data_IF_748187459989
#
_entry.id   IF_748187459989
#
_cell.length_a   1.000
_cell.length_b   1.000
_cell.length_c   1.000
_cell.angle_alpha   90.00
_cell.angle_beta   90.00
_cell.angle_gamma   90.00
#
_symmetry.space_group_name_H-M   'P 1'
#
loop_
_entity.id
_entity.type
_entity.pdbx_description
1 polymer ?
#
# COMPACT_ATOMS: atom_id res chain seq x y z
N UNK A 1 -45.25 41.83 -4.26
CA UNK A 1 -44.93 41.41 -5.71
C UNK A 1 -42.96 41.54 -6.08
N UNK A 2 -42.50 42.34 -5.06
CA UNK A 2 -40.98 41.96 -5.54
C UNK A 2 -40.04 41.16 -5.22
N UNK A 3 -40.99 40.23 -3.77
CA UNK A 3 -40.07 38.81 -3.31
C UNK A 3 -40.26 37.75 -5.04
N UNK A 4 -41.30 37.78 -5.15
CA UNK A 4 -41.37 36.75 -6.42
C UNK A 4 -40.57 37.41 -7.62
N UNK A 5 -40.08 38.45 -7.58
CA UNK A 5 -38.96 38.82 -8.47
C UNK A 5 -37.59 38.73 -8.49
N UNK A 6 -37.54 38.55 -6.85
CA UNK A 6 -36.14 38.23 -6.67
C UNK A 6 -35.92 37.01 -6.60
N UNK A 7 -37.21 35.81 -6.22
CA UNK A 7 -36.45 34.38 -6.51
C UNK A 7 -36.81 34.06 -7.90
N UNK A 8 -37.40 34.73 -8.64
CA UNK A 8 -37.31 34.26 -10.04
C UNK A 8 -36.04 34.79 -11.09
N UNK A 9 -35.15 35.57 -10.24
CA UNK A 9 -34.28 36.05 -10.85
C UNK A 9 -32.83 35.25 -10.10
N UNK A 10 -33.01 34.89 -8.41
CA UNK A 10 -32.18 33.69 -7.89
C UNK A 10 -32.08 32.44 -9.07
N UNK A 11 -33.64 32.05 -9.31
CA UNK A 11 -33.79 30.89 -10.22
C UNK A 11 -33.08 30.63 -11.17
N UNK A 12 -33.05 31.90 -12.20
CA UNK A 12 -32.77 32.09 -13.46
C UNK A 12 -30.82 32.43 -13.24
N UNK A 13 -30.12 32.67 -12.05
CA UNK A 13 -28.89 32.81 -11.87
C UNK A 13 -28.76 31.31 -11.66
N UNK A 14 -29.58 30.92 -11.02
CA UNK A 14 -28.90 28.94 -10.36
C UNK A 14 -28.76 28.16 -11.73
N UNK A 15 -29.64 28.09 -12.50
CA UNK A 15 -30.16 27.78 -14.00
C UNK A 15 -28.78 28.22 -14.70
N UNK A 16 -28.76 29.60 -15.34
CA UNK A 16 -27.16 29.85 -15.95
C UNK A 16 -26.40 29.73 -15.29
N UNK A 17 -26.09 29.21 -14.07
CA UNK A 17 -24.76 28.86 -13.54
C UNK A 17 -24.55 27.25 -13.80
N UNK A 18 -25.65 26.58 -14.19
CA UNK A 18 -25.81 24.97 -13.96
C UNK A 18 -25.78 24.65 -15.51
N UNK A 19 -25.88 25.56 -16.32
CA UNK A 19 -25.64 25.38 -17.65
C UNK A 19 -24.27 25.93 -17.88
N UNK A 20 -23.43 26.79 -17.45
CA UNK A 20 -22.16 27.01 -17.41
C UNK A 20 -21.12 25.97 -17.20
N UNK A 21 -21.26 26.00 -15.85
CA UNK A 21 -20.82 24.60 -15.26
C UNK A 21 -21.02 23.05 -16.34
N UNK A 22 -22.10 22.95 -16.38
CA UNK A 22 -22.51 21.71 -17.90
C UNK A 22 -21.37 21.95 -18.94
N UNK A 23 -21.65 22.99 -19.76
CA UNK A 23 -20.72 23.70 -20.87
C UNK A 23 -19.01 23.60 -20.45
N UNK A 24 -18.85 24.17 -19.23
CA UNK A 24 -17.30 23.92 -18.79
C UNK A 24 -16.98 22.36 -18.69
N UNK A 25 -17.66 21.60 -17.82
CA UNK A 25 -17.94 19.87 -18.29
C UNK A 25 -17.80 19.14 -19.68
N UNK A 26 -18.35 19.93 -20.60
CA UNK A 26 -18.92 18.86 -22.03
C UNK A 26 -17.78 20.11 -22.84
N UNK A 27 -16.92 20.78 -22.57
CA UNK A 27 -15.68 21.18 -23.45
C UNK A 27 -14.92 19.93 -24.06
N UNK A 28 -15.04 19.32 -25.24
CA UNK A 28 -14.18 18.03 -24.90
C UNK A 28 -12.77 18.87 -26.10
N UNK A 29 -11.89 19.24 -25.08
CA UNK A 29 -10.66 20.30 -25.95
C UNK A 29 -9.70 20.40 -24.40
N UNK A 30 -9.84 18.66 -23.34
CA UNK A 30 -8.69 19.08 -22.36
C UNK A 30 -7.32 18.90 -23.04
N UNK A 31 -6.28 18.98 -23.24
CA UNK A 31 -5.06 18.80 -23.25
C UNK A 31 -4.75 18.97 -22.02
N UNK A 32 -4.37 17.45 -21.60
CA UNK A 32 -3.72 16.68 -20.62
C UNK A 32 -2.71 17.54 -19.87
N UNK A 33 -2.90 18.43 -19.02
CA UNK A 33 -1.54 18.96 -18.32
C UNK A 33 -0.61 17.83 -18.36
N UNK A 34 0.61 18.09 -18.36
CA UNK A 34 1.54 16.81 -18.11
C UNK A 34 1.88 16.55 -16.53
N UNK A 35 2.18 15.41 -16.58
CA UNK A 35 2.30 14.57 -15.11
C UNK A 35 3.20 13.21 -14.89
N UNK A 36 3.76 13.26 -13.60
CA UNK A 36 4.70 12.24 -13.87
C UNK A 36 3.91 11.07 -13.54
N UNK A 37 4.31 9.93 -13.98
CA UNK A 37 3.99 8.60 -13.44
C UNK A 37 4.99 8.39 -12.52
N UNK A 38 3.94 7.63 -11.28
CA UNK A 38 4.62 7.16 -10.07
C UNK A 38 5.98 6.00 -10.63
N UNK A 39 5.46 5.34 -11.63
CA UNK A 39 6.47 4.18 -11.68
C UNK A 39 7.58 4.16 -12.95
N UNK A 40 8.40 3.50 -12.20
CA UNK A 40 10.02 3.60 -13.44
C UNK A 40 9.68 3.30 -14.85
N UNK A 41 9.96 3.38 -15.41
CA UNK A 41 10.82 3.30 -17.19
C UNK A 41 9.54 3.12 -18.24
N UNK A 42 8.65 3.97 -17.74
CA UNK A 42 7.09 3.89 -18.71
C UNK A 42 6.59 2.24 -18.20
N UNK A 43 6.73 1.98 -16.94
CA UNK A 43 5.70 0.91 -16.58
C UNK A 43 4.30 2.22 -16.30
N UNK A 44 3.08 1.04 -16.45
CA UNK A 44 1.70 2.22 -16.60
C UNK A 44 1.30 1.24 -15.21
N UNK A 45 1.24 0.26 -14.27
CA UNK A 45 0.10 -0.11 -13.49
C UNK A 45 1.22 -1.03 -12.78
N UNK A 46 1.28 -0.94 -11.14
CA UNK A 46 2.21 -1.76 -10.41
C UNK A 46 0.79 -2.83 -9.82
N UNK A 47 1.70 -4.35 -9.86
CA UNK A 47 0.65 -5.36 -8.81
C UNK A 47 1.64 -5.85 -8.53
N UNK A 48 1.09 -6.21 -6.71
CA UNK A 48 2.22 -7.06 -6.14
C UNK A 48 1.56 -7.62 -4.94
N UNK A 49 1.79 -8.48 -4.00
CA UNK A 49 1.28 -9.22 -2.71
C UNK A 49 1.64 -9.43 -1.72
N UNK A 50 0.64 -9.47 -1.05
CA UNK A 50 1.50 -9.45 0.47
C UNK A 50 0.58 -10.85 1.20
N UNK A 51 1.53 -12.13 1.32
CA UNK A 51 1.07 -13.45 1.90
C UNK A 51 1.02 -12.99 3.34
N UNK A 52 0.25 -14.22 4.06
CA UNK A 52 -0.02 -13.99 5.12
C UNK A 52 0.56 -15.38 5.75
N UNK A 53 1.21 -15.54 6.73
CA UNK A 53 1.58 -16.71 7.70
C UNK A 53 0.75 -17.82 8.15
N UNK A 54 -0.70 -17.53 8.39
CA UNK A 54 -1.67 -18.22 8.47
C UNK A 54 -1.94 -19.74 7.86
N UNK A 55 -1.38 -20.50 8.48
CA UNK A 55 -1.82 -22.18 7.98
C UNK A 55 -0.58 -22.41 7.04
N UNK A 56 0.52 -22.09 6.94
CA UNK A 56 1.43 -21.89 5.67
C UNK A 56 1.89 -23.35 6.06
N UNK A 57 2.35 -24.03 5.22
CA UNK A 57 3.42 -25.00 5.63
C UNK A 57 4.16 -25.11 3.69
N UNK A 58 5.46 -25.69 4.12
CA UNK A 58 5.87 -26.11 2.60
C UNK A 58 5.02 -25.94 1.76
N UNK A 59 4.07 -27.35 1.93
CA UNK A 59 3.85 -28.12 0.79
C UNK A 59 2.55 -27.30 0.05
N UNK A 60 1.70 -26.69 1.08
CA UNK A 60 0.75 -25.60 0.71
C UNK A 60 1.42 -24.55 0.17
N UNK A 61 2.25 -23.53 0.61
CA UNK A 61 2.52 -22.63 -0.24
C UNK A 61 3.65 -22.82 -1.11
N UNK A 62 4.50 -23.92 -1.91
CA UNK A 62 5.46 -24.31 -2.56
C UNK A 62 4.57 -24.19 -3.86
N UNK A 63 3.91 -25.10 -4.42
CA UNK A 63 3.40 -25.47 -5.49
C UNK A 63 3.18 -23.48 -6.12
N UNK A 64 2.41 -22.53 -5.36
CA UNK A 64 1.68 -21.23 -5.77
C UNK A 64 2.86 -20.58 -5.78
N UNK A 65 3.87 -20.40 -5.26
CA UNK A 65 5.40 -19.34 -5.12
C UNK A 65 6.36 -20.04 -6.43
N UNK A 66 6.13 -21.48 -6.58
CA UNK A 66 7.00 -21.99 -8.04
C UNK A 66 6.26 -21.20 -9.16
N UNK A 67 5.07 -21.54 -8.64
CA UNK A 67 3.86 -20.50 -10.16
C UNK A 67 4.68 -18.91 -10.04
N UNK A 68 4.24 -18.26 -9.00
CA UNK A 68 4.73 -16.70 -9.26
C UNK A 68 6.09 -16.54 -9.43
N UNK A 69 7.10 -17.28 -9.37
CA UNK A 69 8.51 -17.23 -9.49
C UNK A 69 8.61 -17.15 -10.83
N UNK A 70 8.11 -18.52 -11.63
CA UNK A 70 7.86 -18.99 -12.77
C UNK A 70 6.91 -17.67 -14.36
N UNK A 71 6.22 -17.11 -13.53
CA UNK A 71 5.89 -15.75 -13.85
C UNK A 71 6.19 -14.40 -13.52
N UNK A 72 6.93 -14.55 -13.14
CA UNK A 72 7.88 -13.47 -13.23
C UNK A 72 7.42 -12.28 -11.83
N UNK A 73 6.10 -13.23 -11.29
CA UNK A 73 5.44 -12.36 -9.71
C UNK A 73 6.53 -11.95 -8.71
N UNK A 74 7.17 -11.09 -8.45
CA UNK A 74 7.48 -10.82 -7.00
C UNK A 74 6.91 -10.14 -6.10
N UNK A 75 6.75 -11.27 -4.82
CA UNK A 75 5.53 -10.76 -3.94
C UNK A 75 6.40 -10.77 -2.82
N UNK A 76 5.93 -10.39 -1.59
CA UNK A 76 6.37 -10.47 -0.29
C UNK A 76 5.40 -11.56 0.63
N UNK A 77 6.26 -12.46 1.62
CA UNK A 77 5.52 -13.42 2.33
C UNK A 77 5.89 -13.13 3.40
N UNK A 78 4.68 -13.11 4.38
CA UNK A 78 5.08 -13.02 6.22
C UNK A 78 5.14 -13.92 6.71
N UNK A 79 6.08 -13.84 7.58
CA UNK A 79 6.20 -15.19 8.49
C UNK A 79 6.34 -14.63 9.83
N UNK A 80 6.05 -16.00 10.35
CA UNK A 80 6.59 -16.04 12.27
C UNK A 80 7.87 -16.65 12.78
N UNK A 81 8.62 -16.06 13.58
CA UNK A 81 10.37 -16.30 13.71
C UNK A 81 10.15 -17.66 14.69
N UNK A 82 9.01 -17.56 15.69
CA UNK A 82 8.65 -18.64 16.64
C UNK A 82 7.38 -19.10 16.37
N UNK A 83 7.50 -20.34 17.30
CA UNK A 83 6.25 -21.06 17.89
C UNK A 83 5.19 -19.78 19.18
N UNK A 84 4.38 -19.88 18.86
CA UNK A 84 3.86 -19.23 20.15
C UNK A 84 3.54 -19.36 21.52
N UNK A 85 4.40 -19.07 22.35
CA UNK A 85 4.36 -19.71 23.58
C UNK A 85 2.65 -19.14 24.21
N UNK A 86 2.29 -17.86 23.83
CA UNK A 86 0.50 -17.89 24.47
C UNK A 86 -0.39 -17.94 23.23
N UNK A 87 -1.40 -17.93 23.75
CA UNK A 87 -2.49 -17.52 23.15
C UNK A 87 -2.51 -16.23 22.33
N UNK A 88 -3.22 -16.13 21.62
CA UNK A 88 -3.50 -14.98 20.90
C UNK A 88 -5.09 -13.85 21.63
N UNK A 89 -5.10 -12.37 21.63
CA UNK A 89 -6.83 -11.65 22.14
C UNK A 89 -6.82 -11.67 22.93
N UNK A 90 -6.48 -12.67 24.10
CA UNK A 90 -7.05 -12.06 25.71
C UNK A 90 -6.05 -12.55 26.12
N UNK A 91 -5.85 -11.96 27.16
CA UNK A 91 -4.11 -12.31 28.43
C UNK A 91 -4.17 -13.32 29.00
N UNK A 92 -3.07 -14.37 29.31
CA UNK A 92 -3.33 -15.49 29.27
C UNK A 92 -4.07 -15.28 31.37
N UNK A 93 -3.82 -14.38 32.04
CA UNK A 93 -4.24 -14.26 33.30
C UNK A 93 -6.21 -14.12 33.07
N UNK A 94 -6.71 -13.49 32.15
CA UNK A 94 -7.78 -13.65 31.68
C UNK A 94 -8.70 -14.39 31.40
N UNK A 95 -7.78 -15.53 30.71
CA UNK A 95 -8.03 -16.84 30.22
C UNK A 95 -8.67 -17.56 31.07
N UNK A 96 -7.95 -17.60 32.48
CA UNK A 96 -8.73 -18.25 33.91
C UNK A 96 -9.92 -17.70 34.13
N UNK A 97 -10.87 -16.63 34.07
CA UNK A 97 -11.85 -16.24 33.98
C UNK A 97 -13.00 -16.54 33.53
N UNK A 98 -12.68 -17.26 31.96
CA UNK A 98 -13.42 -17.82 30.70
C UNK A 98 -14.15 -18.49 31.47
N UNK A 99 -15.48 -19.34 31.02
CA UNK A 99 -16.16 -20.86 30.86
C UNK A 99 -15.32 -21.11 30.28
N UNK A 100 -15.99 -22.90 30.92
CA UNK A 100 -15.04 -23.82 29.92
C UNK A 100 -14.95 -24.05 27.91
N UNK A 101 -16.67 -24.06 27.74
CA UNK A 101 -17.24 -23.17 26.79
C UNK A 101 -16.02 -22.83 25.66
N UNK A 102 -16.29 -21.60 26.38
CA UNK A 102 -15.60 -20.56 26.01
C UNK A 102 -14.12 -20.62 25.81
N UNK A 103 -13.37 -20.84 26.08
CA UNK A 103 -12.20 -21.54 26.49
C UNK A 103 -11.85 -22.34 25.67
N UNK A 104 -12.58 -23.39 25.14
CA UNK A 104 -12.69 -24.22 24.52
C UNK A 104 -12.70 -23.98 22.89
N UNK A 105 -13.61 -23.31 22.56
CA UNK A 105 -13.94 -22.05 21.17
C UNK A 105 -12.82 -21.55 20.94
N UNK A 106 -11.73 -21.03 21.77
CA UNK A 106 -11.10 -19.69 21.86
C UNK A 106 -9.38 -20.24 21.51
N UNK A 107 -9.36 -21.84 22.27
CA UNK A 107 -8.33 -22.40 21.69
C UNK A 107 -8.66 -23.15 20.53
N UNK A 108 -9.44 -23.47 20.05
CA UNK A 108 -9.53 -23.81 18.85
C UNK A 108 -9.11 -22.73 17.50
N UNK A 109 -9.97 -21.43 18.17
CA UNK A 109 -9.70 -20.52 16.81
C UNK A 109 -8.30 -19.94 16.92
N UNK A 110 -7.07 -20.30 17.94
CA UNK A 110 -5.95 -20.23 18.40
C UNK A 110 -4.84 -21.07 17.44
N UNK A 111 -5.22 -22.60 17.66
CA UNK A 111 -4.81 -23.45 16.95
C UNK A 111 -5.34 -23.50 15.44
N UNK A 112 -6.15 -23.02 15.21
CA UNK A 112 -6.33 -22.65 13.34
C UNK A 112 -5.41 -21.75 13.05
N UNK A 113 -4.93 -20.84 13.62
CA UNK A 113 -4.17 -19.58 13.14
C UNK A 113 -2.87 -19.76 12.88
N UNK A 114 -2.18 -21.38 12.70
CA UNK A 114 -0.85 -21.71 13.12
C UNK A 114 -0.19 -22.03 12.28
N UNK A 115 0.73 -21.08 11.52
CA UNK A 115 1.61 -21.57 10.09
C UNK A 115 2.88 -22.36 10.62
N UNK A 116 3.62 -23.28 9.90
CA UNK A 116 5.25 -23.14 10.03
C UNK A 116 5.75 -21.72 10.46
N UNK A 117 7.04 -21.95 10.95
CA UNK A 117 7.76 -21.05 11.71
C UNK A 117 9.15 -21.21 11.41
N UNK A 118 10.03 -19.95 11.85
CA UNK A 118 11.72 -20.02 11.01
C UNK A 118 12.19 -21.38 12.24
N UNK A 119 11.82 -21.87 12.94
CA UNK A 119 12.53 -22.59 14.28
C UNK A 119 12.35 -23.59 13.19
N UNK A 120 11.38 -24.43 12.37
CA UNK A 120 12.14 -25.33 11.51
C UNK A 120 12.21 -25.41 10.69
N UNK A 121 13.41 -26.59 10.42
CA UNK A 121 14.34 -25.83 9.54
C UNK A 121 14.32 -26.67 8.02
N UNK A 122 13.15 -27.11 8.05
CA UNK A 122 12.41 -27.29 6.53
C UNK A 122 11.85 -25.99 5.66
N UNK A 123 11.25 -25.37 7.20
CA UNK A 123 10.40 -23.97 6.63
C UNK A 123 11.20 -23.01 6.16
N UNK A 124 12.77 -22.63 7.39
CA UNK A 124 13.67 -21.93 7.09
C UNK A 124 14.54 -21.82 5.97
N UNK A 125 14.59 -23.19 5.14
CA UNK A 125 15.37 -23.20 3.86
C UNK A 125 14.49 -23.50 2.91
N UNK A 126 13.50 -23.26 3.13
CA UNK A 126 12.05 -23.04 1.97
C UNK A 126 12.36 -21.43 2.06
N UNK A 127 11.80 -20.59 3.27
CA UNK A 127 12.17 -19.22 3.24
C UNK A 127 13.23 -18.48 2.59
N UNK A 128 14.50 -19.15 3.12
CA UNK A 128 15.53 -18.43 2.52
C UNK A 128 15.71 -19.12 0.96
N UNK A 129 15.52 -20.37 0.63
CA UNK A 129 15.20 -20.11 -1.05
C UNK A 129 14.06 -18.94 -1.74
N UNK A 130 12.93 -19.07 -1.27
CA UNK A 130 12.26 -17.65 -1.78
C UNK A 130 13.10 -16.62 -1.62
N UNK A 131 13.71 -16.07 -0.60
CA UNK A 131 14.99 -14.70 -0.56
C UNK A 131 15.67 -14.77 -1.87
N UNK A 132 16.44 -16.24 -1.90
CA UNK A 132 17.25 -15.86 -3.06
C UNK A 132 16.80 -15.91 -4.04
N UNK A 133 15.61 -15.98 -4.63
CA UNK A 133 14.52 -16.08 -5.31
C UNK A 133 13.99 -14.73 -5.83
N UNK A 134 14.21 -13.70 -5.12
CA UNK A 134 14.02 -12.82 -5.26
C UNK A 134 12.51 -11.74 -4.53
N UNK A 135 12.10 -12.72 -3.82
CA UNK A 135 10.83 -12.68 -3.07
C UNK A 135 11.17 -11.72 -1.72
N UNK A 136 10.17 -10.95 -1.05
CA UNK A 136 10.73 -10.15 0.40
C UNK A 136 10.05 -11.14 1.03
N UNK A 137 10.80 -11.19 2.76
CA UNK A 137 10.34 -12.32 3.48
C UNK A 137 9.95 -10.36 4.57
N UNK A 138 8.87 -10.84 4.92
CA UNK A 138 8.22 -9.41 6.07
C UNK A 138 8.05 -10.54 6.91
N UNK A 139 8.28 -9.75 8.50
CA UNK A 139 7.49 -10.73 9.51
C UNK A 139 5.85 -10.43 9.65
N UNK A 140 5.39 -10.88 10.08
CA UNK A 140 3.93 -11.56 10.62
C UNK A 140 3.85 -11.34 12.13
N UNK A 141 4.77 -10.29 12.93
CA UNK A 141 5.09 -10.62 14.40
C UNK A 141 5.68 -11.56 14.62
N UNK A 142 5.94 -12.05 16.22
CA UNK A 142 7.34 -12.71 16.65
C UNK A 142 6.60 -14.07 16.29
N UNK A 143 5.36 -14.72 16.80
CA UNK A 143 4.36 -15.40 16.59
C UNK A 143 2.87 -15.20 16.06
N UNK A 144 2.00 -16.60 16.00
CA UNK A 144 0.92 -16.62 16.25
C UNK A 144 0.29 -15.87 17.51
N UNK A 145 0.65 -15.93 18.55
CA UNK A 145 0.23 -15.67 20.15
C UNK A 145 0.67 -14.42 20.07
N UNK A 146 0.41 -14.09 21.57
CA UNK A 146 0.75 -12.80 22.16
C UNK A 146 1.72 -12.84 22.73
N UNK A 147 3.17 -11.78 22.39
CA UNK A 147 4.38 -12.08 22.46
C UNK A 147 4.78 -10.73 23.57
N UNK A 148 5.40 -10.69 24.51
CA UNK A 148 5.69 -9.95 25.40
C UNK A 148 7.20 -9.20 24.65
N UNK A 149 7.58 -8.07 25.25
CA UNK A 149 8.23 -6.92 24.68
C UNK A 149 9.82 -7.88 24.59
N UNK A 150 10.25 -8.49 26.17
CA UNK A 150 11.77 -9.66 25.24
C UNK A 150 11.33 -10.58 24.06
N UNK A 151 10.30 -11.21 24.10
CA UNK A 151 10.35 -12.31 22.86
C UNK A 151 10.07 -11.45 21.66
N UNK A 152 9.23 -10.28 21.65
CA UNK A 152 9.40 -9.80 20.31
C UNK A 152 10.96 -8.79 20.10
N UNK A 153 11.60 -8.64 20.93
CA UNK A 153 13.29 -8.29 20.65
C UNK A 153 13.86 -8.89 20.29
N UNK A 154 13.84 -10.53 21.11
CA UNK A 154 14.44 -11.53 20.40
C UNK A 154 13.87 -12.37 18.86
N UNK A 155 13.00 -12.43 18.50
CA UNK A 155 12.61 -12.49 17.68
C UNK A 155 13.20 -11.62 16.38
N UNK A 156 13.15 -10.36 16.46
CA UNK A 156 13.53 -9.57 15.88
C UNK A 156 15.20 -10.05 15.62
N UNK A 157 16.11 -9.96 16.48
CA UNK A 157 16.83 -10.32 16.94
C UNK A 157 17.57 -11.65 16.06
N UNK A 158 16.93 -12.93 16.36
CA UNK A 158 16.82 -13.97 15.31
C UNK A 158 16.45 -13.72 14.04
N UNK A 159 15.31 -13.06 13.70
CA UNK A 159 15.71 -12.54 12.28
C UNK A 159 16.89 -11.52 11.50
N UNK A 160 17.32 -11.01 12.05
CA UNK A 160 18.73 -10.77 11.89
C UNK A 160 19.60 -11.58 11.28
N UNK A 161 19.60 -12.21 12.91
CA UNK A 161 21.24 -13.42 12.39
C UNK A 161 20.54 -14.40 11.39
N UNK A 162 19.24 -14.82 11.14
CA UNK A 162 18.84 -15.56 9.56
C UNK A 162 19.71 -14.74 8.29
N UNK A 163 18.58 -13.19 8.34
CA UNK A 163 18.50 -12.77 7.17
C UNK A 163 19.37 -11.98 7.10
N UNK A 164 20.68 -11.56 7.94
CA UNK A 164 21.24 -10.56 7.20
C UNK A 164 20.97 -9.11 8.00
N UNK A 165 19.63 -9.14 7.91
CA UNK A 165 18.83 -7.50 8.35
C UNK A 165 17.58 -7.51 9.06
N UNK A 166 17.24 -6.61 9.57
CA UNK A 166 15.46 -6.51 10.43
C UNK A 166 14.66 -6.85 9.37
N UNK A 167 13.50 -6.96 9.61
CA UNK A 167 11.93 -7.04 9.14
C UNK A 167 12.13 -5.51 8.73
N UNK A 168 11.81 -5.34 6.97
CA UNK A 168 11.73 -3.65 6.67
C UNK A 168 10.14 -3.40 6.94
N UNK A 169 9.30 -4.53 6.93
CA UNK A 169 7.82 -4.52 6.76
C UNK A 169 7.21 -5.85 8.07
N UNK A 170 6.31 -4.54 8.64
CA UNK A 170 5.47 -5.58 9.50
C UNK A 170 3.77 -5.96 8.95
N UNK A 171 3.73 -7.15 8.98
CA UNK A 171 2.34 -7.48 8.68
C UNK A 171 1.46 -7.91 9.96
N UNK A 172 0.42 -7.14 10.79
CA UNK A 172 0.18 -7.22 12.03
C UNK A 172 -0.51 -8.75 12.26
N UNK A 173 -0.37 -9.44 12.92
CA UNK A 173 -1.79 -10.73 13.28
C UNK A 173 -2.22 -10.23 14.14
N UNK A 174 -3.92 -9.95 13.68
CA UNK A 174 -4.97 -9.53 13.81
C UNK A 174 -5.59 -9.32 15.11
N UNK A 175 -4.96 -10.66 15.97
CA UNK A 175 -5.25 -10.83 17.42
C UNK A 175 -3.92 -10.39 18.15
N UNK A 176 -2.96 -10.00 18.00
CA UNK A 176 -1.78 -9.87 18.78
C UNK A 176 -1.64 -9.31 19.93
N UNK A 177 -1.87 -8.93 20.95
CA UNK A 177 -2.13 -8.01 21.92
C UNK A 177 -1.21 -7.29 21.97
N UNK A 178 0.52 -7.42 21.52
CA UNK A 178 1.43 -5.96 21.21
C UNK A 178 1.08 -5.36 19.73
N UNK A 179 0.33 -5.68 18.94
CA UNK A 179 -0.12 -4.94 18.36
C UNK A 179 -0.19 -3.16 18.40
N UNK A 180 0.72 -2.85 17.43
CA UNK A 180 0.39 -1.01 18.15
C UNK A 180 -0.48 -0.43 17.28
N UNK A 181 -1.05 0.85 17.95
CA UNK A 181 -2.28 0.96 17.60
C UNK A 181 -3.46 0.26 16.34
N UNK A 182 -3.86 -0.62 17.27
CA UNK A 182 -4.69 -1.83 16.86
C UNK A 182 -6.26 -1.60 17.53
N UNK A 183 -6.80 -2.61 17.25
CA UNK A 183 -8.17 -2.48 18.03
C UNK A 183 -9.22 -0.57 17.15
N UNK A 184 -9.67 -0.11 18.14
CA UNK A 184 -10.06 1.05 18.25
C UNK A 184 -9.46 1.80 18.46
N UNK A 185 -8.04 2.07 18.45
CA UNK A 185 -6.63 2.80 17.90
C UNK A 185 -6.33 2.87 16.65
N UNK A 186 -6.78 2.26 15.82
CA UNK A 186 -6.33 2.79 14.62
C UNK A 186 -6.91 3.52 14.20
N UNK A 187 -8.53 4.63 14.55
CA UNK A 187 -8.95 5.31 14.88
C UNK A 187 -8.10 6.41 15.53
N UNK A 188 -8.08 7.96 15.38
CA UNK A 188 -8.03 8.97 16.00
C UNK A 188 -8.70 9.15 17.04
N UNK A 189 -8.01 9.72 18.63
CA UNK A 189 -9.40 9.96 20.02
C UNK A 189 -10.25 10.83 19.19
N UNK A 190 -11.80 10.13 19.11
CA UNK A 190 -12.64 10.84 18.81
C UNK A 190 -13.84 10.38 18.34
N UNK A 191 -14.83 10.76 18.39
CA UNK A 191 -16.62 10.46 18.16
C UNK A 191 -16.09 8.93 17.40
N UNK A 192 -15.26 9.04 16.08
CA UNK A 192 -14.90 7.51 15.33
C UNK A 192 -14.21 6.78 15.93
N UNK A 193 -13.70 6.71 17.08
CA UNK A 193 -12.91 5.94 17.77
C UNK A 193 -13.82 4.99 18.69
N UNK A 194 -14.90 6.00 19.33
CA UNK A 194 -16.04 5.63 20.70
C UNK A 194 -16.74 4.99 19.93
N UNK A 195 -17.59 5.28 18.49
CA UNK A 195 -18.37 4.29 17.87
C UNK A 195 -17.78 2.98 17.44
N UNK A 196 -16.46 3.34 17.21
CA UNK A 196 -15.92 1.43 16.88
C UNK A 196 -15.88 1.09 17.88
N UNK A 197 -15.38 1.69 19.18
CA UNK A 197 -15.24 0.80 20.76
C UNK A 197 -16.80 0.47 20.90
N UNK A 198 -17.38 0.87 21.05
CA UNK A 198 -18.55 0.94 21.74
C UNK A 198 -19.53 0.47 21.19
N UNK A 199 -19.99 0.63 19.90
CA UNK A 199 -20.81 0.52 18.90
C UNK A 199 -20.17 -0.89 18.11
N UNK A 200 -19.23 -0.96 17.28
CA UNK A 200 -18.87 -2.14 16.60
C UNK A 200 -18.38 -2.98 17.49
N UNK A 201 -17.50 -2.95 18.43
CA UNK A 201 -16.80 -3.46 19.67
C UNK A 201 -18.12 -4.11 20.69
N UNK A 202 -19.51 -3.69 20.34
CA UNK A 202 -20.34 -4.83 21.02
C UNK A 202 -21.20 -5.89 19.87
N UNK A 203 -20.79 -5.67 18.70
CA UNK A 203 -20.87 -6.75 17.79
C UNK A 203 -19.80 -7.88 17.06
N UNK A 204 -18.59 -7.10 17.34
CA UNK A 204 -17.26 -7.59 17.09
C UNK A 204 -16.13 -7.38 18.42
N UNK A 205 -16.47 -8.15 19.14
CA UNK A 205 -15.70 -8.56 20.35
C UNK A 205 -14.05 -8.42 20.13
N UNK A 206 -13.47 -8.50 19.47
CA UNK A 206 -11.97 -8.55 18.91
C UNK A 206 -11.57 -7.14 18.79
N UNK A 207 -12.43 -6.22 18.93
CA UNK A 207 -12.15 -4.79 18.49
C UNK A 207 -11.69 -4.27 19.70
N UNK A 208 -12.39 -4.65 20.88
CA UNK A 208 -11.97 -4.58 22.27
C UNK A 208 -10.54 -5.12 22.78
N UNK A 209 -10.57 -5.97 22.10
CA UNK A 209 -8.87 -6.30 22.71
C UNK A 209 -7.93 -4.89 23.22
N UNK A 210 -7.50 -5.65 24.09
CA UNK A 210 -6.73 -4.73 25.18
C UNK A 210 -5.21 -4.68 24.26
N UNK A 211 -5.03 -4.04 23.15
CA UNK A 211 -3.79 -3.97 22.44
C UNK A 211 -2.59 -2.59 23.05
N UNK A 212 -1.90 -2.89 23.06
CA UNK A 212 -0.67 -2.25 24.14
C UNK A 212 0.46 -2.20 23.40
N UNK A 213 1.04 -2.16 22.42
CA UNK A 213 2.57 -2.14 21.24
C UNK A 213 3.00 -1.26 21.61
N UNK A 214 1.94 0.20 21.58
CA UNK A 214 1.97 1.44 21.84
C UNK A 214 2.43 1.77 23.20
N UNK A 215 2.45 1.65 24.36
CA UNK A 215 2.04 2.10 25.64
C UNK A 215 3.21 1.22 26.59
N UNK A 216 4.37 2.38 26.87
CA UNK A 216 5.05 2.01 27.63
C UNK A 216 5.55 1.41 28.54
N UNK A 217 4.53 1.22 29.97
CA UNK A 217 4.48 0.60 31.17
C UNK A 217 3.53 -1.12 30.74
N UNK A 218 3.12 -1.31 29.55
CA UNK A 218 2.71 -2.50 29.15
C UNK A 218 3.54 -3.49 28.99
N UNK A 219 3.58 -4.88 29.37
CA UNK A 219 4.40 -5.65 28.94
C UNK A 219 4.50 -6.25 27.72
N UNK A 220 3.86 -5.59 26.71
CA UNK A 220 3.24 -5.98 25.08
C UNK A 220 3.95 -5.01 24.14
N UNK A 221 4.51 -3.67 25.28
CA UNK A 221 5.26 -2.52 24.58
C UNK A 221 6.16 -2.65 23.78
N UNK A 222 6.34 -2.29 22.41
CA UNK A 222 7.88 -2.80 21.35
C UNK A 222 7.82 -1.55 20.30
N UNK A 223 6.76 -0.55 20.63
CA UNK A 223 6.56 0.69 19.86
C UNK A 223 7.87 1.21 19.21
N UNK A 224 8.83 1.08 20.08
CA UNK A 224 10.24 1.99 19.96
C UNK A 224 10.81 1.16 18.64
N UNK A 225 11.48 -0.51 19.36
CA UNK A 225 11.61 -1.64 18.51
C UNK A 225 10.84 -1.47 17.03
N UNK A 226 9.54 -1.15 17.15
CA UNK A 226 8.98 -0.99 15.63
C UNK A 226 9.21 0.45 15.02
N UNK A 227 9.54 1.23 15.77
CA UNK A 227 10.20 2.19 14.69
C UNK A 227 11.42 2.56 14.60
N UNK A 228 12.29 1.45 15.35
CA UNK A 228 13.91 1.67 14.60
C UNK A 228 14.07 0.54 13.49
N UNK A 229 13.31 -0.40 13.76
CA UNK A 229 13.95 -1.52 12.85
C UNK A 229 12.84 -1.96 11.83
N UNK A 230 11.54 -1.16 12.26
CA UNK A 230 10.50 -1.38 10.72
C UNK A 230 10.38 -0.43 10.40
N UNK A 231 10.17 -0.44 8.93
CA UNK A 231 9.74 1.00 7.70
C UNK A 231 8.70 0.69 7.22
N UNK A 232 7.78 -0.24 7.38
CA UNK A 232 6.72 -0.41 6.53
C UNK A 232 5.80 -0.88 7.72
N UNK A 233 4.65 -0.92 7.97
CA UNK A 233 3.13 -1.56 8.80
C UNK A 233 2.14 -1.61 7.54
N UNK A 234 1.45 -2.94 7.88
CA UNK A 234 0.33 -2.95 7.03
C UNK A 234 -1.14 -2.09 7.59
N UNK A 235 -2.34 -1.66 7.22
CA UNK A 235 -3.02 -1.68 8.24
C UNK A 235 -4.69 -1.20 7.40
N UNK A 236 -4.95 -0.64 5.89
CA UNK A 236 -6.15 -0.57 5.78
C UNK A 236 -6.51 -1.29 4.33
N UNK A 237 -7.26 -2.49 4.25
CA UNK A 237 -7.70 -2.80 3.34
C UNK A 237 -9.25 -2.22 2.56
N UNK A 238 -9.22 -2.46 1.05
CA UNK A 238 -10.09 -2.12 0.21
C UNK A 238 -10.79 -3.34 -0.34
N UNK A 239 -11.40 -3.19 -1.35
CA UNK A 239 -12.21 -3.83 -2.13
C UNK A 239 -12.29 -3.81 -3.53
N UNK A 240 -11.53 -2.68 -3.90
CA UNK A 240 -11.48 -2.06 -4.60
C UNK A 240 -9.80 -2.45 -5.55
N UNK A 241 -9.23 -2.92 -6.64
CA UNK A 241 -8.00 -3.38 -6.82
C UNK A 241 -7.21 -2.22 -7.02
N UNK A 242 -7.39 -1.23 -7.22
CA UNK A 242 -6.67 -0.50 -7.56
C UNK A 242 -6.40 0.48 -5.84
N UNK A 243 -5.42 -0.10 -4.99
CA UNK A 243 -5.18 0.17 -3.90
C UNK A 243 -4.54 1.91 -3.54
N UNK A 244 -4.02 2.07 -4.75
CA UNK A 244 -3.50 3.61 -4.37
C UNK A 244 -4.27 4.95 -5.09
N UNK A 245 -5.68 4.35 -5.75
CA UNK A 245 -6.77 5.50 -5.51
C UNK A 245 -7.55 5.66 -4.73
N UNK A 246 -7.42 4.98 -3.69
CA UNK A 246 -8.00 4.45 -2.28
C UNK A 246 -7.21 5.36 -1.31
N UNK A 247 -5.85 5.03 -1.18
CA UNK A 247 -5.21 5.78 -0.31
C UNK A 247 -3.81 6.18 -1.15
N UNK A 248 -4.31 7.10 -1.98
CA UNK A 248 -3.03 8.02 -2.83
C UNK A 248 -1.57 8.89 -1.56
N UNK A 249 -2.25 8.54 -0.64
CA UNK A 249 -1.15 9.21 0.56
C UNK A 249 -0.20 7.91 0.74
N UNK A 250 -0.37 6.73 0.53
CA UNK A 250 0.62 5.53 1.17
C UNK A 250 1.82 5.51 0.19
N UNK A 251 3.25 5.21 0.72
CA UNK A 251 3.04 5.33 1.95
C UNK A 251 3.43 6.34 2.74
N UNK A 252 2.23 6.41 3.91
CA UNK A 252 1.75 8.12 4.57
C UNK A 252 2.25 7.53 6.42
N UNK A 253 3.05 8.48 6.68
CA UNK A 253 3.43 8.44 8.02
C UNK A 253 1.91 9.46 8.79
N UNK A 254 1.38 8.83 10.24
CA UNK A 254 0.39 9.58 11.31
C UNK A 254 1.55 9.93 12.32
N UNK A 255 1.19 11.63 12.52
CA UNK A 255 1.79 11.91 13.69
C UNK A 255 1.14 11.44 15.30
N UNK A 256 -0.09 11.18 14.85
CA UNK A 256 -0.56 10.51 16.29
C UNK A 256 -0.50 9.26 16.66
N UNK A 257 0.44 8.20 15.40
CA UNK A 257 1.26 6.94 15.71
C UNK A 257 2.17 6.71 15.65
N UNK A 258 3.61 7.98 15.83
CA UNK A 258 4.69 8.20 16.04
C UNK A 258 5.84 6.97 15.95
N UNK A 259 5.47 5.50 16.23
CA UNK A 259 6.11 4.32 16.61
C UNK A 259 6.40 4.05 15.15
N UNK A 260 5.09 3.98 14.31
CA UNK A 260 4.91 3.62 12.48
C UNK A 260 5.79 4.60 12.14
N UNK A 261 6.50 4.25 11.47
CA UNK A 261 7.36 4.93 10.32
C UNK A 261 6.38 5.30 8.98
N UNK A 262 5.88 4.17 8.63
CA UNK A 262 5.08 4.10 6.93
C UNK A 262 3.68 3.31 7.69
N UNK A 263 2.50 3.76 7.63
CA UNK A 263 1.16 2.83 6.99
C UNK A 263 1.39 2.49 5.26
N UNK A 264 0.74 1.60 4.95
CA UNK A 264 0.23 1.21 3.53
C UNK A 264 -1.03 0.54 3.91
N UNK A 265 -1.73 0.27 2.36
CA UNK A 265 -2.77 0.07 2.54
C UNK A 265 -3.07 -1.47 1.87
N UNK A 266 -3.98 -2.23 1.57
CA UNK A 266 -3.90 -3.23 0.56
C UNK A 266 -5.30 -3.37 0.30
N UNK A 267 -5.28 -3.96 -1.31
CA UNK A 267 -6.76 -4.90 -1.53
C UNK A 267 -6.82 -6.31 -0.89
N UNK A 268 -7.99 -6.40 -0.92
CA UNK A 268 -8.62 -7.80 -0.13
C UNK A 268 -8.65 -8.79 -0.89
N UNK A 269 -7.93 -9.68 -0.72
CA UNK A 269 -8.08 -11.02 -1.81
C UNK A 269 -7.72 -12.35 -0.34
N UNK A 270 -7.67 -12.01 1.00
CA UNK A 270 -7.19 -13.04 2.49
C UNK A 270 -7.96 -14.55 2.12
N UNK A 271 -9.30 -14.48 0.98
CA UNK A 271 -9.75 -16.42 0.46
C UNK A 271 -9.73 -16.29 -1.13
N UNK A 272 -9.12 -17.34 -1.11
CA UNK A 272 -9.29 -17.61 -2.92
C UNK A 272 -10.42 -16.73 -3.36
N UNK A 273 -11.23 -17.33 -3.49
CA UNK A 273 -12.67 -16.87 -3.92
C UNK A 273 -12.18 -15.23 -4.09
N UNK A 274 -12.12 -14.42 -3.22
CA UNK A 274 -11.86 -13.22 -3.03
C UNK A 274 -10.89 -12.37 -3.96
N UNK A 275 -9.62 -13.63 -3.73
CA UNK A 275 -8.55 -12.96 -4.88
C UNK A 275 -9.07 -13.24 -6.57
N UNK A 276 -9.38 -14.31 -6.67
CA UNK A 276 -9.85 -14.49 -8.04
C UNK A 276 -10.86 -13.70 -9.15
N UNK A 277 -11.75 -13.18 -7.60
CA UNK A 277 -12.70 -12.17 -7.69
C UNK A 277 -12.32 -11.02 -7.95
N UNK A 278 -11.32 -10.19 -7.21
CA UNK A 278 -10.60 -9.40 -7.43
C UNK A 278 -9.54 -8.83 -8.77
N UNK A 279 -8.64 -10.35 -9.02
CA UNK A 279 -8.21 -10.44 -10.70
C UNK A 279 -8.55 -11.05 -11.51
N UNK A 280 -10.16 -10.43 -11.69
CA UNK A 280 -11.21 -10.84 -12.74
C UNK A 280 -10.39 -9.96 -13.96
N UNK A 281 -10.73 -9.89 -14.98
CA UNK A 281 -10.11 -9.17 -16.63
C UNK A 281 -10.69 -7.50 -16.57
N UNK A 282 -12.03 -7.24 -15.47
CA UNK A 282 -12.33 -6.51 -15.63
C UNK A 282 -11.84 -5.56 -14.90
N UNK A 283 -11.41 -5.87 -13.80
CA UNK A 283 -10.48 -5.20 -12.42
C UNK A 283 -9.19 -5.06 -12.92
N UNK A 284 -8.61 -6.44 -13.86
CA UNK A 284 -7.19 -5.82 -14.30
C UNK A 284 -6.96 -5.01 -15.52
N UNK A 285 -7.98 -4.95 -16.05
CA UNK A 285 -7.95 -3.79 -17.30
C UNK A 285 -8.54 -2.47 -16.33
N UNK A 286 -9.40 -2.40 -15.58
CA UNK A 286 -9.53 -1.07 -14.46
C UNK A 286 -8.15 -0.83 -14.45
N UNK A 287 -7.46 -1.78 -13.77
CA UNK A 287 -6.28 -1.24 -13.00
C UNK A 287 -4.70 -0.64 -13.87
N UNK A 288 -5.04 -1.54 -15.02
CA UNK A 288 -4.52 -0.85 -16.10
C UNK A 288 -4.79 0.54 -16.64
N UNK A 289 -5.99 1.21 -17.07
CA UNK A 289 -6.36 1.65 -17.53
C UNK A 289 -6.38 3.06 -16.93
N UNK A 290 -6.65 2.84 -14.79
CA UNK A 290 -6.24 3.65 -14.02
C UNK A 290 -4.87 4.18 -13.92
N UNK A 291 -3.91 3.03 -14.75
CA UNK A 291 -2.71 3.37 -13.86
C UNK A 291 -2.07 3.10 -12.85
N UNK A 292 -3.41 2.36 -12.36
CA UNK A 292 -2.84 2.28 -10.71
C UNK A 292 -1.99 1.11 -9.90
N UNK A 293 -2.14 1.38 -8.86
CA UNK A 293 -1.53 0.19 -7.78
C UNK A 293 -1.96 -0.41 -6.71
N UNK A 294 -1.60 -2.01 -6.98
CA UNK A 294 -2.05 -2.72 -6.42
C UNK A 294 -1.43 -3.86 -5.41
N UNK A 295 -1.52 -3.53 -3.93
CA UNK A 295 -0.88 -4.48 -3.19
C UNK A 295 -2.10 -5.23 -2.69
N UNK A 296 -2.19 -6.78 -3.27
CA UNK A 296 -3.23 -7.60 -2.54
C UNK A 296 -2.97 -8.09 -1.34
N UNK A 297 -3.42 -8.42 -0.41
CA UNK A 297 -3.59 -9.50 1.09
C UNK A 297 -4.24 -10.93 0.60
N UNK A 298 -3.46 -11.78 1.04
CA UNK A 298 -4.07 -13.47 0.92
C UNK A 298 -3.17 -14.03 1.80
N UNK A 299 -3.89 -15.37 1.88
CA UNK A 299 -3.25 -16.60 2.58
C UNK A 299 -3.52 -17.62 1.55
N UNK A 300 -2.40 -17.70 1.11
CA UNK A 300 -2.00 -18.40 -0.13
C UNK A 300 -2.23 -20.16 0.62
N UNK A 301 -1.86 -20.15 1.54
CA UNK A 301 -2.03 -21.60 2.39
C UNK A 301 -3.41 -21.79 2.37
N UNK A 302 -4.42 -20.87 2.24
CA UNK A 302 -6.28 -21.25 2.28
C UNK A 302 -6.21 -21.08 0.99
N UNK A 303 -6.40 -22.51 0.69
CA UNK A 303 -7.04 -23.45 -0.67
C UNK A 303 -6.35 -22.79 -2.07
N UNK A 304 -5.27 -22.15 -2.06
CA UNK A 304 -4.65 -22.02 -3.11
C UNK A 304 -3.99 -22.71 -4.59
N UNK A 305 -3.66 -24.02 -3.47
CA UNK A 305 -3.37 -25.57 -3.57
C UNK A 305 -3.94 -26.45 -3.19
N UNK A 306 -4.17 -27.40 -3.26
CA UNK A 306 -5.15 -28.39 -2.92
C UNK A 306 -4.35 -30.21 -3.45
N UNK A 307 -4.62 -30.85 -2.49
CA UNK A 307 -3.59 -31.97 -2.26
C UNK A 307 -4.40 -32.74 -3.38
N UNK A 308 -3.65 -33.37 -4.34
CA UNK A 308 -3.67 -34.73 -5.32
C UNK A 308 -3.89 -35.48 -4.84
N UNK A 309 -4.31 -36.66 -5.77
CA UNK A 309 -4.78 -38.05 -5.44
C UNK A 309 -3.51 -39.13 -5.22
N UNK A 310 -2.35 -38.22 -5.78
CA UNK A 310 -0.73 -39.12 -5.59
C UNK A 310 -0.07 -38.14 -4.61
N UNK A 311 -0.86 -37.84 -3.79
CA UNK A 311 -0.04 -36.51 -2.56
C UNK A 311 0.54 -35.47 -3.00
N UNK A 312 0.46 -34.92 -4.52
CA UNK A 312 0.98 -33.89 -4.39
C UNK A 312 0.47 -32.92 -4.53
N UNK A 313 1.14 -31.55 -4.46
CA UNK A 313 -0.17 -29.90 -4.40
C UNK A 313 0.03 -29.71 -5.22
N UNK A 314 -1.48 -29.04 -5.93
CA UNK A 314 -1.19 -28.24 -7.04
C UNK A 314 -2.60 -27.40 -7.23
N UNK A 315 -1.97 -26.05 -7.68
CA UNK A 315 -2.72 -25.02 -7.80
C UNK A 315 -3.76 -25.05 -8.09
N UNK A 316 -4.80 -23.87 -7.43
CA UNK A 316 -6.36 -23.95 -8.24
C UNK A 316 -6.19 -22.95 -9.69
N UNK A 317 -7.11 -23.78 -10.38
CA UNK A 317 -6.39 -23.45 -11.80
C UNK A 317 -7.39 -22.13 -11.97
N UNK A 318 -8.33 -21.63 -11.42
CA UNK A 318 -8.35 -20.35 -11.56
C UNK A 318 -7.86 -19.31 -10.96
N UNK A 319 -7.00 -19.45 -9.85
CA UNK A 319 -5.92 -18.79 -9.64
C UNK A 319 -4.89 -18.51 -10.44
N UNK A 320 -4.38 -20.00 -10.54
CA UNK A 320 -3.12 -20.24 -11.70
C UNK A 320 -3.46 -19.36 -13.06
N UNK A 321 -4.80 -19.37 -13.73
CA UNK A 321 -5.09 -18.38 -15.25
C UNK A 321 -5.14 -17.48 -14.77
N UNK A 322 -5.93 -16.52 -13.69
CA UNK A 322 -5.47 -14.60 -13.82
C UNK A 322 -3.98 -14.34 -13.59
N UNK A 323 -3.21 -15.64 -12.47
CA UNK A 323 -1.67 -14.59 -12.25
C UNK A 323 -1.28 -15.16 -13.54
N UNK A 324 -1.50 -15.98 -14.59
CA UNK A 324 -1.09 -16.24 -15.97
C UNK A 324 -1.10 -14.72 -16.75
N UNK A 325 -2.46 -14.34 -16.53
CA UNK A 325 -3.13 -13.39 -17.25
C UNK A 325 -2.48 -12.07 -16.91
N UNK A 326 -2.23 -12.01 -15.75
CA UNK A 326 -2.04 -11.14 -15.38
C UNK A 326 -0.23 -10.34 -15.53
N UNK A 327 0.64 -11.42 -15.72
CA UNK A 327 2.15 -11.73 -15.71
C UNK A 327 2.50 -11.27 -17.59
N UNK A 328 1.05 -11.57 -18.40
CA UNK A 328 1.18 -11.38 -19.86
C UNK A 328 1.03 -9.95 -20.01
N UNK A 329 0.83 -8.80 -18.79
CA UNK A 329 0.75 -7.18 -19.08
C UNK A 329 2.47 -7.01 -19.37
N UNK A 330 2.99 -6.96 -20.31
CA UNK A 330 4.15 -5.73 -20.39
C UNK A 330 4.44 -4.89 -20.26
N UNK A 331 3.47 -4.22 -19.41
CA UNK A 331 3.32 -2.90 -19.07
C UNK A 331 3.40 -2.64 -17.52
N UNK A 332 3.06 -3.99 -16.75
CA UNK A 332 3.34 -4.01 -15.59
C UNK A 332 4.45 -3.98 -14.56
N UNK A 333 4.73 -3.12 -13.43
CA UNK A 333 5.40 -3.96 -12.61
C UNK A 333 5.20 -4.63 -11.41
N UNK A 334 5.96 -5.35 -11.52
CA UNK A 334 5.85 -6.97 -10.41
C UNK A 334 7.05 -6.99 -9.54
N UNK A 335 6.99 -6.21 -8.61
CA UNK A 335 8.24 -6.06 -7.73
C UNK A 335 7.20 -6.12 -5.72
N UNK A 336 8.42 -6.56 -5.24
CA UNK A 336 8.13 -6.50 -3.99
C UNK A 336 7.27 -5.57 -3.35
N UNK A 337 6.85 -5.52 -2.39
CA UNK A 337 6.06 -4.51 -1.69
C UNK A 337 6.79 -3.66 -1.16
N UNK A 338 7.89 -3.35 -0.31
CA UNK A 338 8.74 -2.45 0.10
C UNK A 338 9.27 -1.50 -0.84
N UNK A 339 9.83 -1.94 -2.60
CA UNK A 339 10.22 -1.79 -3.44
C UNK A 339 9.06 -0.58 -4.21
N UNK A 340 7.98 -0.99 -4.53
CA UNK A 340 6.94 -0.22 -4.46
C UNK A 340 6.80 0.87 -3.63
N UNK A 341 6.59 0.54 -2.20
CA UNK A 341 6.68 1.65 -1.52
C UNK A 341 7.72 2.60 -1.09
N UNK A 342 9.22 2.16 -1.58
CA UNK A 342 10.60 3.22 -1.34
C UNK A 342 9.88 4.07 -2.58
N UNK A 343 9.65 3.85 -3.74
CA UNK A 343 9.59 4.53 -4.95
C UNK A 343 8.16 5.27 -4.98
N UNK A 344 7.53 4.84 -4.11
CA UNK A 344 6.22 6.00 -4.00
C UNK A 344 6.53 7.09 -2.84
N UNK A 345 7.67 6.70 -2.02
CA UNK A 345 8.14 7.55 -0.79
C UNK A 345 9.12 9.01 -1.67
N UNK A 346 9.84 8.14 -2.59
CA UNK A 346 10.71 8.99 -3.57
C UNK A 346 9.90 9.83 -4.70
N UNK A 347 8.72 9.30 -4.94
CA UNK A 347 8.48 10.19 -6.12
C UNK A 347 7.47 11.59 -5.28
N UNK A 348 7.70 11.04 -3.76
CA UNK A 348 6.89 12.56 -3.07
C UNK A 348 7.70 13.79 -3.66
N UNK A 349 9.10 13.69 -3.18
CA UNK A 349 10.05 14.54 -3.37
C UNK A 349 10.29 14.85 -4.79
N UNK A 350 9.52 14.21 -6.14
CA UNK A 350 9.57 14.49 -7.14
C UNK A 350 8.37 15.79 -7.66
N UNK A 351 9.14 17.27 -8.44
CA UNK A 351 8.27 18.15 -8.17
C UNK A 351 8.02 18.39 -9.87
N UNK A 352 6.98 18.36 -10.85
CA UNK A 352 6.76 18.55 -11.91
C UNK A 352 7.15 20.45 -12.13
N UNK A 353 7.53 20.77 -13.00
CA UNK A 353 7.72 22.51 -12.87
C UNK A 353 7.21 22.70 -14.42
N UNK A 354 6.03 23.21 -14.41
CA UNK A 354 5.40 23.70 -16.35
C UNK A 354 6.04 25.63 -16.09
N UNK A 355 6.58 25.88 -17.34
CA UNK A 355 6.62 26.61 -17.60
C UNK A 355 6.20 27.13 -19.41
N UNK A 356 5.99 28.27 -19.61
CA UNK A 356 5.55 28.69 -20.80
C UNK A 356 7.04 27.87 -22.48
N UNK A 357 7.97 27.95 -21.58
CA UNK A 357 9.04 27.24 -22.84
C UNK A 357 9.73 26.17 -22.17
N UNK A 358 9.07 25.30 -21.44
CA UNK A 358 9.62 23.79 -20.62
C UNK A 358 8.64 23.71 -19.54
N UNK A 359 9.10 22.08 -19.51
CA UNK A 359 8.52 21.11 -18.56
C UNK A 359 9.82 21.10 -17.69
N UNK A 360 9.63 20.95 -16.39
CA UNK A 360 11.13 21.01 -15.96
C UNK A 360 10.90 19.35 -14.37
N UNK A 361 11.52 18.11 -14.30
CA UNK A 361 11.10 17.41 -13.75
C UNK A 361 12.53 17.94 -12.48
N UNK A 362 12.06 17.99 -11.42
CA UNK A 362 13.45 18.47 -10.69
C UNK A 362 13.06 17.05 -9.41
N UNK A 363 14.02 16.79 -8.55
CA UNK A 363 14.25 15.23 -7.69
C UNK A 363 14.94 16.94 -6.12
N UNK A 364 14.10 16.16 -5.11
CA UNK A 364 14.43 17.54 -3.85
C UNK A 364 15.16 15.99 -2.94
N UNK A 365 14.98 15.33 -3.42
CA UNK A 365 15.38 13.57 -2.69
C UNK A 365 17.06 14.08 -2.84
N UNK A 366 17.72 13.43 -1.28
CA UNK A 366 19.16 13.03 -1.29
C UNK A 366 19.76 12.19 -1.96
N UNK A 367 19.23 11.40 -2.80
CA UNK A 367 18.84 10.05 -3.52
C UNK A 367 18.40 10.11 -4.80
N UNK A 368 19.29 10.01 -6.17
CA UNK A 368 19.11 9.95 -7.60
C UNK A 368 17.49 8.70 -7.47
N UNK A 369 16.72 9.39 -8.54
CA UNK A 369 15.47 8.63 -8.61
C UNK A 369 15.35 8.27 -9.66
N UNK A 370 15.93 6.51 -10.56
CA UNK A 370 15.91 6.07 -11.24
C UNK A 370 14.78 6.78 -12.38
N UNK A 371 14.95 6.05 -13.40
CA UNK A 371 13.52 6.20 -14.77
C UNK A 371 12.16 6.89 -14.70
N UNK A 372 12.77 8.05 -14.44
CA UNK A 372 11.21 8.80 -14.43
C UNK A 372 10.54 9.03 -15.57
N UNK A 373 9.49 8.76 -15.59
CA UNK A 373 8.51 8.88 -17.12
C UNK A 373 7.49 10.11 -17.00
N UNK A 374 7.51 11.23 -17.98
CA UNK A 374 6.61 12.01 -17.65
C UNK A 374 5.14 11.17 -18.77
N UNK A 375 4.28 11.88 -18.19
CA UNK A 375 3.07 11.48 -19.00
C UNK A 375 2.73 12.66 -19.99
N UNK A 376 2.31 13.45 -21.44
CA UNK A 376 1.84 14.10 -21.71
C UNK A 376 1.50 13.93 -23.15
N UNK A 377 0.76 14.78 -23.76
CA UNK A 377 -0.02 14.10 -25.18
C UNK A 377 0.38 13.96 -25.98
N UNK A 378 0.58 12.61 -26.75
CA UNK A 378 0.63 12.33 -27.29
C UNK A 378 1.48 12.12 -28.55
N UNK A 379 1.15 13.38 -29.05
CA UNK A 379 1.28 14.29 -30.30
C UNK A 379 2.30 15.70 -30.11
N UNK A 380 2.16 15.61 -28.98
CA UNK A 380 3.31 17.32 -28.21
C UNK A 380 4.59 16.44 -28.35
N UNK A 381 5.85 17.63 -29.24
CA UNK A 381 7.18 16.96 -29.06
C UNK A 381 7.44 17.78 -28.18
N UNK A 382 8.62 17.28 -27.07
CA UNK A 382 9.61 17.99 -26.49
C UNK A 382 10.90 17.90 -27.13
N UNK A 383 12.07 18.23 -26.32
CA UNK A 383 13.50 18.66 -26.79
C UNK A 383 14.14 18.20 -25.62
N UNK A 384 15.20 17.18 -25.48
CA UNK A 384 15.83 17.26 -24.51
C UNK A 384 17.14 18.54 -24.63
N UNK A 385 17.77 18.67 -23.93
CA UNK A 385 19.46 19.50 -23.42
C UNK A 385 20.22 19.98 -24.72
N UNK A 386 20.24 19.08 -25.31
CA UNK A 386 21.00 18.62 -26.49
C UNK A 386 19.81 19.09 -27.98
N UNK A 387 18.97 18.87 -27.62
CA UNK A 387 18.16 19.54 -28.97
C UNK A 387 17.37 18.18 -29.50
N UNK A 388 17.76 16.95 -28.70
CA UNK A 388 17.00 15.59 -29.94
C UNK A 388 15.58 15.93 -29.22
N UNK A 389 15.06 15.39 -30.42
CA UNK A 389 13.48 15.14 -30.09
C UNK A 389 12.90 14.10 -29.17
N UNK A 390 12.29 14.31 -27.76
CA UNK A 390 11.49 13.26 -26.97
C UNK A 390 10.24 13.30 -27.93
N UNK A 391 10.13 12.28 -28.25
CA UNK A 391 8.07 12.21 -28.12
C UNK A 391 7.41 11.13 -27.51
N UNK A 392 6.64 11.49 -26.97
CA UNK A 392 5.37 10.53 -26.58
C UNK A 392 5.21 9.55 -26.88
N UNK A 393 5.09 8.20 -26.48
CA UNK A 393 4.25 6.91 -27.25
C UNK A 393 2.92 7.06 -27.81
N UNK A 394 2.18 6.20 -27.52
CA UNK A 394 0.90 5.84 -28.27
C UNK A 394 0.19 6.15 -26.31
N UNK A 395 0.85 5.77 -25.15
CA UNK A 395 0.32 6.20 -23.79
C UNK A 395 0.53 6.72 -23.57
N UNK A 396 1.54 8.16 -24.30
CA UNK A 396 1.65 9.07 -23.84
C UNK A 396 3.25 9.31 -23.01
N UNK A 397 3.71 8.60 -23.42
CA UNK A 397 5.26 8.25 -22.06
C UNK A 397 6.31 8.73 -22.39
N UNK A 398 6.98 9.39 -21.75
CA UNK A 398 8.68 10.12 -22.24
C UNK A 398 9.26 9.40 -21.01
N UNK A 399 10.16 8.34 -21.08
CA UNK A 399 11.04 8.13 -20.38
C UNK A 399 12.62 9.14 -20.09
N UNK A 400 12.27 9.95 -18.76
CA UNK A 400 13.08 11.06 -18.71
C UNK A 400 14.49 10.45 -18.13
N UNK A 401 14.98 9.39 -17.45
CA UNK A 401 15.47 8.58 -16.62
C UNK A 401 15.90 9.26 -15.64
N UNK A 402 17.25 8.64 -15.09
CA UNK A 402 17.45 8.90 -13.75
C UNK A 402 17.76 10.69 -13.76
N UNK A 403 16.83 10.98 -12.70
CA UNK A 403 17.02 12.42 -11.70
C UNK A 403 17.81 12.23 -10.69
N UNK A 404 19.19 12.81 -10.88
CA UNK A 404 20.57 12.72 -9.32
C UNK A 404 19.63 13.60 -8.65
N UNK A 405 20.50 13.55 -7.58
CA UNK A 405 19.98 13.67 -5.85
C UNK A 405 20.25 15.43 -6.19
N UNK A 406 19.13 16.39 -5.73
CA UNK A 406 19.04 17.60 -6.19
C UNK A 406 19.07 17.85 -7.40
N UNK A 407 18.88 17.45 -8.08
CA UNK A 407 18.52 17.55 -9.80
C UNK A 407 17.58 17.84 -10.57
N UNK A 408 17.68 18.06 -11.52
CA UNK A 408 16.61 18.43 -12.31
C UNK A 408 16.35 18.03 -14.00
N UNK A 409 15.82 17.80 -15.07
CA UNK A 409 15.78 17.42 -16.13
C UNK A 409 15.02 18.31 -16.43
N UNK A 410 15.20 18.55 -17.91
CA UNK A 410 14.44 19.93 -18.44
C UNK A 410 14.11 19.49 -19.71
N UNK A 411 12.45 19.32 -20.03
CA UNK A 411 12.22 19.00 -21.21
C UNK A 411 11.09 20.54 -22.20
N UNK A 412 11.95 20.77 -23.04
CA UNK A 412 11.88 22.37 -24.44
C UNK A 412 10.75 21.82 -24.71
N UNK A 413 9.64 22.70 -25.07
CA UNK A 413 8.20 22.49 -25.44
C UNK A 413 8.78 23.35 -27.29
N UNK A 414 9.91 23.82 -27.76
CA UNK A 414 10.48 24.22 -28.90
C UNK A 414 11.58 23.92 -28.64
N UNK A 415 12.69 23.44 -29.90
CA UNK A 415 14.12 23.41 -29.98
C UNK A 415 14.25 24.94 -30.07
N UNK A 416 13.64 26.23 -30.51
CA UNK A 416 14.11 27.47 -30.15
C UNK A 416 14.19 27.79 -28.60
N UNK A 417 13.75 27.13 -28.06
CA UNK A 417 13.98 27.23 -26.53
C UNK A 417 15.19 26.70 -25.61
N UNK A 418 15.89 26.19 -26.88
CA UNK A 418 17.04 25.66 -26.14
C UNK A 418 18.23 26.66 -25.61
N UNK A 419 17.80 27.98 -26.06
CA UNK A 419 18.98 28.99 -25.73
C UNK A 419 18.79 29.15 -24.39
N UNK A 420 20.06 29.22 -22.98
CA UNK A 420 20.03 28.94 -21.82
C UNK A 420 19.78 30.67 -21.11
N UNK A 421 18.33 30.99 -20.78
CA UNK A 421 18.14 31.86 -19.85
C UNK A 421 18.18 31.66 -18.28
N UNK A 422 19.61 31.18 -18.36
CA UNK A 422 20.07 30.80 -16.74
C UNK A 422 19.07 31.82 -15.59
N UNK A 423 18.42 32.70 -16.19
CA UNK A 423 17.77 33.26 -15.28
C UNK A 423 16.32 33.38 -14.86
N UNK A 424 15.92 32.60 -15.33
CA UNK A 424 14.30 32.33 -15.61
C UNK A 424 13.52 31.32 -14.88
N UNK A 425 14.96 30.18 -15.21
CA UNK A 425 14.68 29.04 -14.75
C UNK A 425 15.18 29.00 -12.47
N UNK A 426 16.23 29.57 -12.96
CA UNK A 426 16.32 29.79 -11.17
C UNK A 426 15.59 30.74 -10.37
N UNK A 427 14.80 31.71 -10.72
CA UNK A 427 13.84 32.62 -10.62
C UNK A 427 12.95 31.60 -10.24
N UNK A 428 12.15 30.89 -11.12
CA UNK A 428 11.18 29.94 -10.61
C UNK A 428 10.98 28.65 -9.48
N UNK A 429 12.77 28.57 -9.55
CA UNK A 429 12.96 27.26 -8.45
C UNK A 429 12.98 28.09 -7.13
N UNK A 430 13.27 29.04 -6.76
CA UNK A 430 13.68 29.72 -5.65
C UNK A 430 12.68 29.97 -4.90
N UNK A 431 11.89 30.18 -5.53
CA UNK A 431 10.60 30.68 -4.99
C UNK A 431 9.62 29.44 -4.35
N UNK A 432 10.09 28.48 -4.62
CA UNK A 432 8.77 27.57 -3.80
C UNK A 432 9.92 26.58 -3.25
N UNK A 433 9.45 27.25 -1.68
CA UNK A 433 10.32 26.57 -0.61
C UNK A 433 10.04 25.01 -0.62
N UNK A 434 10.71 23.81 -0.40
CA UNK A 434 10.19 22.56 -0.36
C UNK A 434 9.24 22.48 0.82
N UNK A 435 8.46 21.62 0.12
CA UNK A 435 7.54 21.24 1.29
C UNK A 435 8.15 20.90 2.35
N UNK A 436 7.97 21.86 3.56
CA UNK A 436 8.82 21.33 4.61
C UNK A 436 8.32 20.09 5.20
N UNK A 437 9.59 19.02 5.31
CA UNK A 437 9.55 17.48 5.99
C UNK A 437 8.98 17.85 7.59
N UNK A 438 7.45 18.29 7.62
CA UNK A 438 6.56 18.07 8.52
C UNK A 438 5.35 18.99 8.81
N UNK A 439 5.46 19.62 7.51
CA UNK A 439 3.99 20.56 7.11
C UNK A 439 3.03 20.05 6.87
N UNK A 440 1.73 19.82 8.00
CA UNK A 440 0.56 19.30 8.50
C UNK A 440 -0.14 19.90 6.91
N UNK A 441 -1.32 18.58 6.30
CA UNK A 441 -2.40 19.27 5.71
C UNK A 441 -2.94 19.44 7.37
N UNK A 442 -3.54 20.55 7.31
CA UNK A 442 -4.32 21.01 8.42
C UNK A 442 -5.71 20.34 8.77
N UNK A 443 -5.89 20.55 9.92
CA UNK A 443 -7.15 20.13 10.74
C UNK A 443 -8.53 19.55 9.42
N UNK A 444 -8.57 20.38 8.34
CA UNK A 444 -10.00 20.92 7.72
C UNK A 444 -9.86 19.14 6.49
N UNK A 445 -8.57 18.92 5.59
CA UNK A 445 -8.63 18.19 5.25
C UNK A 445 -9.31 16.63 5.48
N UNK A 446 -9.41 16.08 6.80
CA UNK A 446 -9.66 15.14 7.03
C UNK A 446 -10.98 14.70 6.95
N UNK A 447 -11.62 15.89 7.19
CA UNK A 447 -13.13 16.11 7.58
C UNK A 447 -14.06 15.92 6.16
N UNK A 448 -13.08 17.03 4.91
CA UNK A 448 -13.42 17.05 3.73
C UNK A 448 -13.53 15.23 2.76
N UNK A 449 -13.04 14.77 3.24
CA UNK A 449 -12.77 13.49 2.52
C UNK A 449 -13.81 12.55 3.03
N UNK A 450 -14.66 12.39 4.26
CA UNK A 450 -16.02 11.81 4.34
C UNK A 450 -16.89 12.45 3.91
N UNK A 451 -16.86 14.05 3.96
CA UNK A 451 -18.05 15.00 3.38
C UNK A 451 -18.85 14.71 1.98
N UNK A 452 -17.20 14.99 0.80
CA UNK A 452 -17.79 15.34 -0.24
C UNK A 452 -17.87 14.64 -1.66
N UNK A 453 -17.95 12.98 -1.27
CA UNK A 453 -18.75 11.93 -2.31
C UNK A 453 -19.60 11.06 -1.56
N UNK A 454 -20.40 11.14 -1.46
CA UNK A 454 -22.11 10.69 -0.98
C UNK A 454 -21.76 8.97 -0.81
N UNK A 455 -22.08 8.71 0.48
CA UNK A 455 -22.00 7.20 1.08
C UNK A 455 -21.75 6.36 0.87
N UNK A 456 -20.24 6.73 -0.02
CA UNK A 456 -19.67 5.26 -0.12
C UNK A 456 -19.37 4.42 1.02
N UNK A 457 -20.13 2.88 0.86
CA UNK A 457 -19.86 2.17 1.55
C UNK A 457 -18.37 1.56 1.75
N UNK A 458 -18.18 2.20 3.02
CA UNK A 458 -16.99 1.95 3.95
C UNK A 458 -17.03 0.74 4.34
N UNK A 459 -16.93 -0.65 3.70
CA UNK A 459 -16.87 -2.06 4.13
C UNK A 459 -15.29 -1.85 4.49
N UNK A 460 -15.17 -1.18 5.66
CA UNK A 460 -13.96 -1.52 6.39
C UNK A 460 -13.76 -2.22 6.46
N UNK A 461 -13.40 -3.50 6.35
CA UNK A 461 -12.41 -4.83 6.82
C UNK A 461 -11.23 -4.04 6.57
N UNK A 462 -11.29 -3.57 8.12
CA UNK A 462 -10.12 -3.68 8.96
C UNK A 462 -9.76 -5.21 9.06
N UNK A 463 -9.14 -6.00 8.86
CA UNK A 463 -8.93 -7.11 9.25
C UNK A 463 -8.85 -7.44 11.03
N UNK A 464 -9.62 -7.59 11.46
CA UNK A 464 -9.85 -7.56 12.91
C UNK A 464 -9.82 -9.29 13.71
#
# INVERSE_FOLDING_TARGET
MIIKKRILLFSFLLVSLSVLIFFALIIPGNKREPYISPYPEGKNFVFTITDDAHDQTVEKIKPVYDLLYELGLKTTIAVYVREPARNNGIPDFELGSLSREERIEFINDSLSLKGDTLQQQDYLDYIRELKRRGFEIAIHTASAGNDLRDETIKAYEEYRDIFGEYPGMNIMHSNNLENAYWGHKVFGPGVIRWVTENVIGAIYPKAKFPFQGEEQGSPYFWGDILKEKTKYVRMWGTHDINTLKINPSMPYHDPQKPYVNYWFSFSEGHTRKMFNKLLNDKNIEKLCKERGASIVYTHFASGFSRRSADGSYVVDPASKTQLAKLSQRKDGWFVPVSELLDRLLLMKNVVLSETASAVVVSNFNDSAVPGVTLIAEPDFRYYDENGNQLKPDEDGEIIVGDIPAHGNAALYKNADNLRPGRDELSRSIQHREAPQAGAEPGRFEYARLVLNRGWVWLTTTVDW
#
